data_IF_104064422966
#
_entry.id   IF_104064422966
#
_cell.length_a   1.000
_cell.length_b   1.000
_cell.length_c   1.000
_cell.angle_alpha   90.00
_cell.angle_beta   90.00
_cell.angle_gamma   90.00
#
_symmetry.space_group_name_H-M   'P 1'
#
loop_
_entity.id
_entity.type
_entity.pdbx_description
1 polymer ?
#
# COMPACT_ATOMS: atom_id res chain seq x y z
N UNK A 1 20.34 -8.77 -37.82
CA UNK A 1 19.30 -9.40 -37.25
C UNK A 1 18.57 -8.99 -36.06
N UNK A 2 17.35 -8.55 -36.38
CA UNK A 2 16.49 -7.19 -35.53
C UNK A 2 16.56 -7.94 -34.35
N UNK A 3 16.31 -7.34 -33.23
CA UNK A 3 16.16 -7.69 -32.32
C UNK A 3 15.00 -6.99 -32.01
N UNK A 4 14.08 -8.46 -31.54
CA UNK A 4 12.77 -8.36 -31.74
C UNK A 4 12.54 -7.44 -30.26
N UNK A 5 11.89 -6.18 -30.37
CA UNK A 5 11.41 -4.91 -29.26
C UNK A 5 10.43 -6.13 -28.56
N UNK A 6 10.49 -6.58 -27.52
CA UNK A 6 9.61 -7.07 -26.21
C UNK A 6 8.31 -6.56 -26.90
N UNK A 7 6.74 -6.67 -27.09
CA UNK A 7 6.12 -6.08 -27.03
C UNK A 7 5.42 -5.82 -25.49
N UNK A 8 5.64 -4.77 -25.04
CA UNK A 8 4.70 -4.54 -23.53
C UNK A 8 3.59 -4.47 -23.73
N UNK A 9 2.88 -5.11 -22.44
CA UNK A 9 1.68 -5.63 -22.88
C UNK A 9 0.63 -4.10 -22.01
N UNK A 10 0.02 -4.18 -23.30
CA UNK A 10 -1.35 -2.80 -23.57
C UNK A 10 -2.05 -2.60 -21.73
N UNK A 11 -1.80 -1.47 -21.14
CA UNK A 11 -2.55 -1.81 -19.44
C UNK A 11 -3.51 -0.50 -20.12
N UNK A 12 -3.75 0.57 -20.85
CA UNK A 12 -4.45 1.58 -21.06
C UNK A 12 -6.15 1.24 -20.81
N UNK A 13 -6.43 0.27 -21.07
CA UNK A 13 -8.04 -0.51 -20.56
C UNK A 13 -8.19 -0.28 -18.99
N UNK A 14 -6.83 -0.26 -18.43
CA UNK A 14 -7.00 -0.79 -16.95
C UNK A 14 -8.31 0.29 -16.19
N UNK A 15 -7.45 1.11 -16.01
CA UNK A 15 -7.93 2.82 -15.40
C UNK A 15 -9.39 3.08 -16.11
N UNK A 16 -9.44 3.42 -17.17
CA UNK A 16 -10.72 3.16 -17.59
C UNK A 16 -12.15 2.62 -16.86
N UNK A 17 -11.72 1.28 -17.06
CA UNK A 17 -12.51 0.39 -17.22
C UNK A 17 -12.97 0.21 -14.87
N UNK A 18 -11.77 0.43 -14.16
CA UNK A 18 -11.75 0.48 -12.80
C UNK A 18 -12.59 1.93 -12.72
N UNK A 19 -12.57 3.15 -13.34
CA UNK A 19 -13.18 4.41 -13.04
C UNK A 19 -14.86 3.82 -13.22
N UNK A 20 -14.81 2.82 -14.19
CA UNK A 20 -16.59 2.47 -14.52
C UNK A 20 -16.85 1.35 -14.36
N UNK A 21 -16.80 0.43 -13.47
CA UNK A 21 -16.63 -0.75 -13.35
C UNK A 21 -18.29 -1.53 -13.67
N UNK A 22 -18.71 -2.40 -14.12
CA UNK A 22 -19.95 -3.52 -14.37
C UNK A 22 -19.71 -3.98 -13.01
N UNK A 23 -21.19 -4.25 -12.84
CA UNK A 23 -21.72 -4.99 -11.85
C UNK A 23 -21.10 -6.59 -11.51
N UNK A 24 -20.91 -7.14 -12.72
CA UNK A 24 -19.65 -8.34 -13.03
C UNK A 24 -18.67 -8.28 -12.45
N UNK A 25 -17.64 -6.92 -12.94
CA UNK A 25 -16.29 -6.61 -11.67
C UNK A 25 -16.57 -6.47 -10.91
N UNK A 26 -17.80 -5.48 -10.04
CA UNK A 26 -18.01 -5.24 -8.68
C UNK A 26 -17.89 -7.03 -7.67
N UNK A 27 -18.60 -7.54 -8.35
CA UNK A 27 -18.74 -8.86 -7.70
C UNK A 27 -17.58 -9.96 -7.85
N UNK A 28 -16.71 -10.09 -8.68
CA UNK A 28 -15.56 -10.66 -9.20
C UNK A 28 -14.44 -9.88 -7.99
N UNK A 29 -14.39 -8.72 -8.31
CA UNK A 29 -13.54 -8.12 -7.09
C UNK A 29 -13.42 -8.22 -5.97
N UNK A 30 -15.13 -8.15 -5.54
CA UNK A 30 -15.33 -8.17 -3.99
C UNK A 30 -14.97 -10.16 -3.49
N UNK A 31 -15.28 -11.15 -4.39
CA UNK A 31 -14.83 -12.43 -4.68
C UNK A 31 -12.67 -12.41 -4.42
N UNK A 32 -12.43 -11.85 -5.36
CA UNK A 32 -10.71 -11.89 -5.43
C UNK A 32 -10.14 -10.76 -3.84
N UNK A 33 -10.69 -9.79 -3.57
CA UNK A 33 -10.00 -9.28 -2.43
C UNK A 33 -10.46 -9.97 -1.06
N UNK A 34 -11.79 -10.90 -1.02
CA UNK A 34 -12.07 -11.57 0.30
C UNK A 34 -11.54 -13.18 0.11
N UNK A 35 -10.98 -13.29 -1.09
CA UNK A 35 -10.39 -14.68 -1.36
C UNK A 35 -8.37 -15.06 -0.59
N UNK A 36 -8.49 -13.33 -1.62
CA UNK A 36 -6.74 -13.10 -1.11
C UNK A 36 -6.41 -12.62 -0.02
N UNK A 37 -7.23 -11.76 0.73
CA UNK A 37 -7.40 -11.37 1.82
C UNK A 37 -7.22 -12.58 2.79
N UNK A 38 -8.37 -13.60 2.72
CA UNK A 38 -8.52 -14.91 3.79
C UNK A 38 -7.02 -15.93 3.47
N UNK A 39 -6.92 -16.12 2.31
CA UNK A 39 -5.16 -16.70 2.43
C UNK A 39 -4.55 -15.69 3.10
N UNK A 40 -3.90 -14.97 3.02
CA UNK A 40 -3.36 -13.75 3.47
C UNK A 40 -3.00 -13.86 5.12
N UNK A 41 -4.27 -13.94 5.41
CA UNK A 41 -4.95 -14.18 7.53
C UNK A 41 -4.04 -15.60 7.22
N UNK A 42 -4.89 -16.62 7.17
CA UNK A 42 -4.45 -18.24 7.61
C UNK A 42 -2.64 -17.73 7.33
N UNK A 43 -1.66 -17.71 5.82
CA UNK A 43 -0.18 -17.29 5.96
C UNK A 43 0.10 -17.08 6.77
N UNK A 44 -0.27 -15.61 7.30
CA UNK A 44 0.47 -14.73 8.10
C UNK A 44 0.03 -15.14 9.55
N UNK A 45 -1.24 -15.44 9.70
CA UNK A 45 -1.46 -15.48 11.64
C UNK A 45 -1.07 -16.62 11.83
N UNK A 46 -1.26 -18.07 10.87
CA UNK A 46 -1.99 -19.33 11.67
C UNK A 46 -0.32 -19.60 11.24
N UNK A 47 0.38 -19.99 9.79
CA UNK A 47 1.37 -20.48 9.26
C UNK A 47 2.49 -19.91 9.41
N UNK A 48 2.82 -18.88 10.07
CA UNK A 48 3.65 -18.33 10.68
C UNK A 48 3.40 -16.94 12.25
N UNK A 49 4.80 -17.37 12.54
CA UNK A 49 5.06 -16.42 13.95
C UNK A 49 4.67 -14.99 13.82
N UNK A 50 3.19 -14.47 13.83
CA UNK A 50 3.21 -12.82 13.54
C UNK A 50 2.77 -12.26 14.91
N UNK A 51 3.76 -11.27 15.10
CA UNK A 51 3.29 -10.17 16.45
C UNK A 51 2.86 -8.74 15.90
N UNK A 52 1.55 -8.66 15.91
CA UNK A 52 0.64 -6.95 15.46
C UNK A 52 0.49 -6.49 16.96
N UNK A 53 1.24 -5.19 16.43
CA UNK A 53 1.15 -4.24 17.50
C UNK A 53 0.08 -2.91 16.94
N UNK A 54 -0.62 -2.65 17.77
CA UNK A 54 -1.64 -1.29 17.48
C UNK A 54 -2.33 -1.50 16.41
N UNK A 55 -2.92 -3.03 16.45
CA UNK A 55 -3.94 -3.14 15.47
C UNK A 55 -5.25 -2.78 15.68
N UNK A 56 -5.77 -2.00 17.22
CA UNK A 56 -6.50 -1.46 17.46
C UNK A 56 -6.61 -0.15 16.68
N UNK A 57 -5.58 0.51 16.31
CA UNK A 57 -5.56 1.92 15.45
C UNK A 57 -6.11 1.62 14.18
N UNK A 58 -6.24 0.72 13.36
CA UNK A 58 -6.64 0.60 11.72
C UNK A 58 -8.07 0.05 12.33
N UNK A 59 -8.26 -1.21 13.30
CA UNK A 59 -9.42 -2.07 13.30
C UNK A 59 -10.33 -0.80 13.57
N UNK A 60 -9.93 0.30 14.66
CA UNK A 60 -11.06 1.67 14.57
C UNK A 60 -11.35 2.78 13.93
N UNK A 61 -9.98 2.76 12.80
CA UNK A 61 -10.50 3.64 11.71
C UNK A 61 -11.42 2.90 10.75
N UNK A 62 -10.92 1.48 10.63
CA UNK A 62 -12.09 0.45 9.60
C UNK A 62 -13.64 0.48 10.46
N UNK A 63 -13.85 0.48 11.05
CA UNK A 63 -14.95 0.56 11.85
C UNK A 63 -15.62 1.65 11.96
N UNK A 64 -14.64 3.02 12.44
CA UNK A 64 -15.30 4.32 12.92
C UNK A 64 -15.19 5.43 12.13
N UNK A 65 -14.72 5.31 11.19
CA UNK A 65 -14.38 6.58 10.46
C UNK A 65 -15.21 7.24 9.16
N UNK A 66 -15.98 8.18 9.43
CA UNK A 66 -16.87 8.93 8.71
C UNK A 66 -17.12 8.38 7.02
N UNK A 67 -17.59 7.82 6.06
CA UNK A 67 -17.44 7.48 4.82
C UNK A 67 -17.01 8.57 3.88
N UNK A 68 -16.82 9.80 4.51
CA UNK A 68 -16.52 10.79 3.85
C UNK A 68 -14.93 11.63 4.17
N UNK A 69 -14.29 10.69 4.74
CA UNK A 69 -13.24 11.01 5.31
C UNK A 69 -12.10 9.91 4.66
N UNK A 70 -11.15 10.35 3.74
CA UNK A 70 -10.22 9.65 3.40
C UNK A 70 -9.29 8.96 4.20
N UNK A 71 -8.75 7.82 3.75
CA UNK A 71 -7.35 6.73 4.91
C UNK A 71 -6.34 6.62 3.71
N UNK A 72 -5.39 7.03 4.15
CA UNK A 72 -3.97 6.80 3.47
C UNK A 72 -3.33 5.88 4.42
N UNK A 73 -2.51 4.41 4.15
CA UNK A 73 -2.03 3.99 4.89
C UNK A 73 -0.23 3.64 4.37
N UNK A 74 0.79 4.06 4.62
CA UNK A 74 1.80 4.38 3.98
C UNK A 74 2.94 2.73 5.05
N UNK A 75 3.69 2.50 4.05
CA UNK A 75 4.52 1.26 4.75
C UNK A 75 5.97 1.50 3.76
N UNK A 76 6.99 0.51 4.78
CA UNK A 76 8.12 -0.24 3.75
C UNK A 76 7.76 -1.11 2.78
N UNK A 77 8.52 -1.37 2.39
CA UNK A 77 8.38 -2.47 0.92
C UNK A 77 9.48 -3.57 0.81
N UNK A 78 9.25 -4.84 1.75
CA UNK A 78 10.71 -5.49 1.76
C UNK A 78 10.51 -6.73 0.60
N UNK A 79 9.22 -6.91 0.02
CA UNK A 79 8.61 -8.17 -0.53
C UNK A 79 7.38 -7.57 -1.13
N UNK A 80 7.85 -8.44 -2.76
CA UNK A 80 6.28 -8.83 -3.42
C UNK A 80 5.04 -9.14 -2.55
N UNK A 81 5.36 -10.14 -1.83
CA UNK A 81 4.28 -10.24 -0.51
C UNK A 81 3.39 -8.90 0.15
N UNK A 82 4.00 -7.82 0.42
CA UNK A 82 3.51 -7.07 1.08
C UNK A 82 2.51 -6.48 1.15
N UNK A 83 1.95 -6.52 -0.13
CA UNK A 83 0.65 -6.86 -0.83
C UNK A 83 0.38 -8.07 -1.40
N UNK A 84 -0.79 -9.26 -0.77
CA UNK A 84 -1.36 -8.93 -0.22
C UNK A 84 -1.45 -8.99 1.69
N UNK A 85 -0.08 -9.37 1.38
CA UNK A 85 0.27 -10.12 3.30
C UNK A 85 0.11 -9.43 4.58
N UNK A 86 0.31 -8.06 3.99
CA UNK A 86 0.23 -6.84 5.15
C UNK A 86 -1.84 -7.16 5.49
N UNK A 87 -2.09 -7.68 4.85
CA UNK A 87 -4.01 -7.52 5.26
C UNK A 87 -3.97 -8.72 5.87
N UNK A 88 -3.46 -9.52 5.99
CA UNK A 88 -3.60 -11.02 6.65
C UNK A 88 -3.64 -10.45 8.31
N UNK A 89 -2.97 -9.54 8.73
CA UNK A 89 -3.04 -9.01 9.93
C UNK A 89 -4.77 -8.10 10.42
N UNK A 90 -5.77 -7.86 9.49
CA UNK A 90 -6.94 -7.46 9.68
C UNK A 90 -8.34 -8.28 10.20
N UNK A 91 -9.23 -7.91 10.99
CA UNK A 91 -9.95 -8.97 11.21
C UNK A 91 -11.20 -9.70 9.89
N UNK A 92 -11.28 -10.67 10.23
CA UNK A 92 -12.36 -11.39 9.34
C UNK A 92 -13.36 -10.37 9.03
N UNK A 93 -14.57 -9.94 9.30
CA UNK A 93 -15.52 -9.03 9.00
C UNK A 93 -14.73 -7.76 7.77
N UNK A 94 -13.31 -7.46 8.07
CA UNK A 94 -12.71 -6.47 7.65
C UNK A 94 -12.35 -7.12 5.51
N UNK A 95 -11.68 -7.74 5.92
CA UNK A 95 -11.51 -8.69 4.90
C UNK A 95 -12.54 -9.50 3.93
N UNK A 96 -13.82 -9.68 4.24
CA UNK A 96 -15.19 -9.91 4.19
C UNK A 96 -16.37 -8.59 3.64
N UNK A 97 -15.47 -7.60 3.59
CA UNK A 97 -16.28 -6.20 3.18
C UNK A 97 -15.25 -5.50 2.06
N UNK A 98 -15.45 -5.51 0.70
CA UNK A 98 -14.53 -4.70 -0.21
C UNK A 98 -14.58 -3.78 0.18
N UNK A 99 -15.76 -2.71 0.44
CA UNK A 99 -16.04 -1.49 0.58
C UNK A 99 -14.86 -0.59 1.69
N UNK A 100 -14.57 -1.26 2.70
CA UNK A 100 -13.31 -1.15 3.56
C UNK A 100 -12.39 -1.39 3.13
N UNK A 101 -12.12 -2.16 2.16
CA UNK A 101 -10.79 -2.22 1.55
C UNK A 101 -9.98 -1.80 0.66
N UNK A 102 -8.77 -1.39 0.87
CA UNK A 102 -7.76 -0.60 -0.14
C UNK A 102 -7.79 -0.93 -1.58
N UNK A 103 -7.08 0.37 -1.96
CA UNK A 103 -6.60 1.07 -3.26
C UNK A 103 -4.99 0.61 -3.01
N UNK A 104 -4.32 -0.11 -4.41
CA UNK A 104 -3.08 -0.33 -4.18
C UNK A 104 -2.59 -0.06 -5.11
N UNK A 105 -1.40 0.89 -5.26
CA UNK A 105 -0.48 0.76 -6.55
C UNK A 105 0.59 -0.13 -6.73
N UNK A 106 0.40 -0.78 -7.55
CA UNK A 106 1.21 -1.93 -8.55
C UNK A 106 1.97 -1.62 -9.69
N UNK A 107 3.51 -2.02 -9.59
CA UNK A 107 4.29 -1.96 -11.01
C UNK A 107 3.67 -2.39 -12.03
N UNK A 108 3.03 -1.62 -13.02
CA UNK A 108 2.94 -2.20 -14.52
C UNK A 108 3.52 -3.57 -14.93
N UNK A 109 5.05 -3.60 -14.82
CA UNK A 109 6.10 -4.14 -15.82
C UNK A 109 6.13 -5.22 -14.80
N UNK A 110 5.56 -5.47 -13.36
CA UNK A 110 5.66 -6.74 -12.49
C UNK A 110 4.38 -7.10 -12.26
N UNK A 111 3.40 -6.51 -12.17
CA UNK A 111 1.74 -7.18 -11.86
C UNK A 111 1.15 -7.26 -13.03
N UNK A 112 1.28 -6.76 -13.94
CA UNK A 112 0.60 -5.93 -15.38
C UNK A 112 1.12 -7.02 -16.77
N UNK A 113 2.23 -7.64 -16.36
CA UNK A 113 2.92 -8.26 -17.96
C UNK A 113 1.93 -8.86 -18.76
N UNK A 114 0.89 -9.62 -18.18
CA UNK A 114 -0.42 -10.14 -19.26
C UNK A 114 -1.93 -10.02 -18.97
N UNK A 115 -2.57 -10.12 -19.83
CA UNK A 115 -4.08 -9.61 -19.10
C UNK A 115 -4.65 -10.96 -18.36
N UNK A 116 -4.05 -12.24 -17.92
CA UNK A 116 -4.65 -13.02 -16.99
C UNK A 116 -3.67 -12.10 -15.53
N UNK A 117 -2.49 -11.54 -15.63
CA UNK A 117 -1.88 -10.78 -14.50
C UNK A 117 -3.09 -9.73 -14.08
N UNK A 118 -2.97 -8.53 -15.10
CA UNK A 118 -4.03 -7.53 -15.44
C UNK A 118 -5.25 -7.76 -14.44
N UNK A 119 -6.11 -8.95 -15.18
CA UNK A 119 -7.19 -9.10 -14.04
C UNK A 119 -7.56 -9.36 -12.89
N UNK A 120 -6.38 -10.41 -12.64
CA UNK A 120 -6.00 -10.70 -11.43
C UNK A 120 -5.75 -9.74 -10.43
N UNK A 121 -4.81 -8.68 -10.46
CA UNK A 121 -4.43 -7.95 -9.52
C UNK A 121 -5.65 -6.57 -9.54
N UNK A 122 -6.10 -6.21 -11.08
CA UNK A 122 -7.32 -4.94 -10.84
C UNK A 122 -8.30 -5.90 -10.32
N UNK A 123 -8.69 -6.88 -10.09
CA UNK A 123 -9.84 -7.55 -9.29
C UNK A 123 -9.51 -7.37 -8.06
N UNK A 124 -8.13 -7.24 -7.69
CA UNK A 124 -7.24 -7.45 -6.38
C UNK A 124 -7.48 -5.99 -5.92
N UNK A 125 -8.22 -4.73 -6.70
CA UNK A 125 -8.35 -3.11 -6.32
C UNK A 125 -6.86 -2.72 -6.78
N UNK A 126 -5.35 -3.29 -7.15
CA UNK A 126 -4.48 -2.94 -7.54
C UNK A 126 -4.80 -2.14 -8.97
N UNK A 127 -3.47 -1.06 -8.75
CA UNK A 127 -3.67 0.11 -9.93
C UNK A 127 -2.40 0.10 -10.43
N UNK A 128 -2.44 0.03 -12.04
CA UNK A 128 -0.90 -0.11 -12.69
C UNK A 128 -0.25 1.32 -12.44
N UNK A 129 0.75 1.13 -11.55
CA UNK A 129 1.82 2.75 -11.72
C UNK A 129 2.97 2.33 -12.65
N UNK A 130 3.64 3.71 -13.27
CA UNK A 130 4.20 3.19 -14.18
C UNK A 130 5.54 4.42 -13.37
N UNK A 131 6.66 3.12 -13.17
CA UNK A 131 7.73 3.83 -12.67
C UNK A 131 8.65 4.67 -13.36
N UNK A 132 8.94 6.05 -13.40
CA UNK A 132 10.05 7.01 -13.80
C UNK A 132 8.69 7.68 -14.69
N UNK A 133 7.53 7.58 -14.72
CA UNK A 133 6.50 8.50 -15.47
C UNK A 133 6.48 9.45 -14.55
N UNK A 134 6.67 10.07 -13.38
CA UNK A 134 6.70 11.14 -12.57
C UNK A 134 5.17 10.32 -11.72
N UNK A 135 5.56 12.01 -10.71
CA UNK A 135 4.12 11.87 -10.34
C UNK A 135 2.35 12.32 -10.84
N UNK A 136 2.58 12.48 -11.92
CA UNK A 136 1.81 13.06 -12.65
C UNK A 136 1.78 12.10 -14.20
N UNK A 137 0.59 11.00 -13.15
CA UNK A 137 0.10 10.09 -14.45
C UNK A 137 -1.40 9.57 -13.79
N UNK A 138 -1.99 9.05 -14.42
CA UNK A 138 -3.17 8.75 -14.14
C UNK A 138 -3.75 7.53 -13.20
N UNK A 139 -2.72 7.00 -12.79
CA UNK A 139 -2.59 5.82 -11.68
C UNK A 139 -2.99 6.67 -10.01
N UNK A 140 -1.93 7.93 -9.78
CA UNK A 140 -2.34 8.99 -9.02
C UNK A 140 -2.96 9.64 -9.26
N UNK A 141 -4.03 10.03 -9.82
CA UNK A 141 -5.12 10.94 -10.24
C UNK A 141 -6.18 9.76 -10.03
N UNK A 142 -6.31 8.84 -10.07
CA UNK A 142 -6.94 7.22 -10.04
C UNK A 142 -6.91 7.39 -8.20
N UNK A 143 -6.07 7.56 -7.58
CA UNK A 143 -5.68 7.34 -6.44
C UNK A 143 -6.44 8.31 -6.08
N UNK A 144 -6.35 9.85 -5.74
CA UNK A 144 -6.92 11.21 -5.74
C UNK A 144 -8.38 10.83 -5.71
N UNK A 145 -8.57 10.93 -6.94
CA UNK A 145 -10.19 10.16 -7.00
C UNK A 145 -10.80 9.15 -6.09
N UNK A 146 -10.53 8.42 -5.87
CA UNK A 146 -10.58 7.19 -4.45
C UNK A 146 -10.56 8.04 -3.15
N UNK A 147 -9.97 9.12 -3.14
CA UNK A 147 -9.74 9.22 -1.85
C UNK A 147 -10.92 10.34 -1.83
N UNK A 148 -11.57 11.45 -2.96
CA UNK A 148 -12.49 11.88 -3.03
C UNK A 148 -13.45 11.43 -2.61
N UNK A 149 -13.39 10.13 -2.63
CA UNK A 149 -14.67 8.94 -2.59
C UNK A 149 -14.66 8.73 -1.25
N UNK A 150 -13.45 9.43 -0.11
CA UNK A 150 -13.34 8.59 1.18
C UNK A 150 -13.06 7.45 1.20
N UNK A 151 -12.49 6.66 -0.03
CA UNK A 151 -11.78 5.66 -0.13
C UNK A 151 -10.64 5.46 0.96
N UNK A 152 -10.19 4.24 1.01
CA UNK A 152 -8.72 3.82 1.74
C UNK A 152 -7.69 3.81 0.76
N UNK A 153 -6.77 4.26 0.81
CA UNK A 153 -5.95 4.25 -0.38
C UNK A 153 -4.20 3.66 0.37
N UNK A 154 -3.44 2.23 -0.43
CA UNK A 154 -2.62 2.03 0.57
C UNK A 154 -0.86 2.15 -0.46
N UNK A 155 -0.02 3.13 -0.07
CA UNK A 155 0.93 3.29 -0.79
C UNK A 155 2.43 2.64 0.35
N UNK A 156 2.91 2.03 -0.95
CA UNK A 156 4.49 1.94 -0.56
C UNK A 156 5.41 3.10 -1.23
N UNK A 157 5.59 4.02 -0.37
CA UNK A 157 6.30 5.08 -1.01
C UNK A 157 7.76 4.95 -1.48
N UNK A 158 8.38 3.78 -1.32
CA UNK A 158 9.76 3.54 -1.47
C UNK A 158 9.93 3.39 -2.99
N UNK A 159 8.43 3.02 -3.85
CA UNK A 159 8.21 3.13 -5.14
C UNK A 159 8.98 1.62 -5.70
N UNK A 160 9.64 0.77 -5.08
CA UNK A 160 9.99 -0.88 -5.19
C UNK A 160 10.11 -1.32 -3.78
N UNK A 161 10.54 -2.81 -4.29
CA UNK A 161 10.61 -3.55 -3.61
C UNK A 161 12.53 -3.28 -2.85
N UNK A 162 12.38 -2.78 -1.56
CA UNK A 162 13.89 -2.41 -0.57
C UNK A 162 14.23 -3.91 -0.15
N UNK A 163 15.09 -4.35 -0.86
CA UNK A 163 16.03 -5.78 -0.83
C UNK A 163 17.05 -5.33 0.18
N UNK A 164 17.42 -4.30 -0.06
CA UNK A 164 19.02 -3.62 0.78
C UNK A 164 18.27 -3.55 1.93
N UNK A 165 17.18 -3.19 2.48
CA UNK A 165 16.68 -2.34 3.79
C UNK A 165 17.07 -1.10 3.92
N UNK A 166 18.14 -0.32 2.80
CA UNK A 166 18.78 0.60 3.16
C UNK A 166 17.16 1.61 3.23
N UNK A 167 17.73 2.84 4.01
CA UNK A 167 17.05 4.13 3.89
C UNK A 167 16.92 4.67 2.99
N UNK A 168 15.76 4.62 2.32
CA UNK A 168 15.76 5.23 0.79
C UNK A 168 14.50 6.54 0.56
N UNK A 169 14.98 7.56 0.15
CA UNK A 169 14.03 8.46 -0.62
C UNK A 169 12.63 8.00 -0.51
N UNK A 170 11.68 8.23 -0.02
CA UNK A 170 10.21 8.23 -0.45
C UNK A 170 9.72 9.22 -1.76
N UNK A 171 9.03 8.30 -2.63
CA UNK A 171 8.42 9.11 -3.85
C UNK A 171 7.10 9.75 -3.59
N UNK A 172 7.26 10.85 -4.32
CA UNK A 172 6.57 12.33 -3.88
C UNK A 172 5.28 12.28 -4.56
N UNK A 173 4.72 10.79 -4.95
CA UNK A 173 3.27 10.26 -4.98
C UNK A 173 2.43 10.48 -3.79
N UNK A 174 3.08 9.72 -2.74
CA UNK A 174 1.60 10.15 -1.62
C UNK A 174 1.88 11.62 -1.28
N UNK A 175 2.59 12.30 -1.24
CA UNK A 175 2.56 13.76 -0.80
C UNK A 175 1.57 14.67 -1.48
N UNK A 176 1.98 13.92 -3.03
CA UNK A 176 0.92 14.40 -4.44
C UNK A 176 -0.68 13.87 -3.99
N UNK A 177 -1.06 12.45 -3.38
CA UNK A 177 -2.48 12.33 -2.81
C UNK A 177 -2.76 13.09 -1.79
N UNK A 178 -2.01 13.14 -0.83
CA UNK A 178 -2.88 14.15 0.29
C UNK A 178 -3.00 15.62 0.25
N UNK A 179 -2.29 16.14 -0.60
CA UNK A 179 -2.25 17.69 -1.07
C UNK A 179 -3.68 17.67 -2.03
N UNK A 180 -3.49 16.97 -2.91
CA UNK A 180 -4.48 17.71 -3.73
C UNK A 180 -5.98 16.77 -3.61
N UNK A 181 -5.88 16.05 -2.41
CA UNK A 181 -7.58 15.24 -1.78
C UNK A 181 -7.87 16.63 -1.38
N UNK A 182 -9.67 16.50 -1.95
CA UNK A 182 -10.04 17.66 -1.65
C UNK A 182 -10.66 17.25 -0.04
N UNK A 183 -10.46 16.70 0.73
CA UNK A 183 -10.22 16.11 2.55
C UNK A 183 -8.77 15.65 2.52
N UNK A 184 -8.08 16.25 3.79
CA UNK A 184 -7.14 15.64 4.03
C UNK A 184 -7.09 14.46 4.35
N UNK A 185 -6.64 13.39 4.22
CA UNK A 185 -6.63 12.50 4.63
C UNK A 185 -6.35 11.60 6.32
N UNK A 186 -6.53 10.90 7.16
CA UNK A 186 -6.07 10.20 7.79
C UNK A 186 -4.81 9.49 7.37
N UNK A 187 -3.20 9.57 7.37
CA UNK A 187 -2.53 8.76 7.32
C UNK A 187 -1.74 8.17 8.58
N UNK A 188 -2.00 6.82 8.07
CA UNK A 188 -1.17 5.67 9.02
C UNK A 188 -0.25 4.85 8.67
N UNK A 189 1.08 5.27 9.66
CA UNK A 189 2.03 4.92 8.36
C UNK A 189 1.74 2.92 9.07
N UNK A 190 2.61 1.93 8.60
CA UNK A 190 3.37 1.03 9.01
C UNK A 190 4.37 0.50 9.02
N UNK A 191 5.11 0.18 9.73
CA UNK A 191 5.89 -0.69 9.33
C UNK A 191 6.30 -2.12 9.74
N UNK A 192 7.02 -3.13 8.67
CA UNK A 192 6.78 -4.42 8.89
C UNK A 192 8.09 -5.12 8.63
N UNK A 193 8.75 -6.39 9.30
CA UNK A 193 9.81 -7.17 9.15
C UNK A 193 9.26 -8.25 9.03
N UNK A 194 10.11 -9.52 8.18
CA UNK A 194 10.27 -11.03 7.94
C UNK A 194 9.25 -11.24 7.29
N UNK A 195 8.55 -10.09 6.46
CA UNK A 195 8.14 -10.44 4.79
C UNK A 195 8.48 -11.54 3.45
N UNK A 196 9.75 -10.69 3.58
CA UNK A 196 11.15 -11.41 2.84
C UNK A 196 11.49 -12.77 3.26
N UNK A 197 11.59 -13.06 4.27
CA UNK A 197 11.67 -14.27 4.80
C UNK A 197 10.54 -15.58 4.25
N UNK A 198 9.12 -14.71 3.98
CA UNK A 198 7.85 -15.43 3.73
C UNK A 198 8.27 -15.63 2.42
N UNK A 199 8.52 -14.57 1.54
CA UNK A 199 8.65 -14.73 -0.07
C UNK A 199 9.85 -14.02 0.09
N UNK A 200 10.61 -15.13 -0.31
CA UNK A 200 11.95 -14.19 -0.69
C UNK A 200 11.57 -13.19 -1.91
N UNK A 201 12.71 -12.50 -2.08
CA UNK A 201 12.59 -11.70 -3.48
C UNK A 201 13.15 -12.36 -4.84
N UNK A 202 13.98 -13.37 -4.47
CA UNK A 202 14.84 -14.34 -5.38
C UNK A 202 14.37 -15.89 -5.47
N UNK A 203 14.42 -16.04 -6.80
CA UNK A 203 13.91 -17.33 -7.76
C UNK A 203 14.38 -18.66 -6.69
N UNK A 204 14.02 -19.57 -6.47
CA UNK A 204 12.63 -19.72 -6.86
C UNK A 204 11.22 -19.36 -5.58
N UNK A 205 10.12 -18.18 -6.21
CA UNK A 205 9.40 -17.54 -5.54
C UNK A 205 8.77 -18.42 -5.17
N UNK A 206 9.08 -19.13 -3.41
CA UNK A 206 8.34 -20.14 -2.82
C UNK A 206 7.78 -19.22 -1.77
N UNK A 207 6.43 -19.76 -1.01
CA UNK A 207 5.66 -19.46 0.43
C UNK A 207 6.71 -20.31 1.73
N UNK A 208 7.35 -19.69 2.35
CA UNK A 208 7.79 -20.07 3.54
C UNK A 208 7.22 -20.19 4.59
N UNK A 209 7.09 -21.00 5.24
CA UNK A 209 6.03 -21.16 6.60
C UNK A 209 7.03 -20.59 7.99
N UNK A 210 6.48 -20.16 8.75
CA UNK A 210 6.99 -20.71 10.21
C UNK A 210 8.23 -19.37 10.44
N UNK A 211 8.13 -18.38 9.54
CA UNK A 211 8.62 -17.41 9.85
C UNK A 211 8.23 -15.98 11.00
N UNK A 212 9.16 -15.58 11.67
CA UNK A 212 9.10 -14.65 12.28
C UNK A 212 8.64 -12.92 11.98
N UNK A 213 7.70 -12.63 12.41
CA UNK A 213 6.77 -11.44 11.57
C UNK A 213 6.20 -10.49 12.49
N UNK A 214 6.85 -9.09 12.20
CA UNK A 214 6.41 -8.13 12.99
C UNK A 214 5.68 -6.96 12.10
N UNK A 215 4.51 -6.86 12.80
CA UNK A 215 3.98 -5.73 12.38
C UNK A 215 3.45 -4.70 13.53
N UNK A 216 3.75 -3.39 12.83
CA UNK A 216 3.35 -2.14 13.60
C UNK A 216 2.83 -0.97 13.22
N UNK A 217 1.54 -0.78 13.34
CA UNK A 217 0.72 0.38 13.15
C UNK A 217 1.31 1.55 14.04
N UNK A 218 1.84 2.61 13.70
CA UNK A 218 1.53 3.77 14.18
C UNK A 218 0.60 4.58 13.87
N UNK A 219 0.73 5.35 15.16
CA UNK A 219 -0.47 6.78 15.16
C UNK A 219 -0.72 7.24 14.00
N UNK A 220 -2.16 7.42 14.19
CA UNK A 220 -2.67 8.21 12.85
C UNK A 220 -1.87 9.24 12.85
N UNK A 221 -1.61 9.71 12.09
CA UNK A 221 -1.20 11.05 11.76
C UNK A 221 -2.15 12.30 11.06
N UNK A 222 -2.57 13.38 11.65
CA UNK A 222 -3.30 14.67 11.15
C UNK A 222 -2.32 15.66 10.15
N UNK A 223 -2.43 15.86 8.96
CA UNK A 223 -1.95 16.79 7.63
C UNK A 223 -2.77 17.76 8.11
N UNK A 224 -3.66 18.09 8.48
CA UNK A 224 -4.85 19.16 7.89
C UNK A 224 -4.02 20.46 8.41
N UNK A 225 -3.08 20.74 9.57
CA UNK A 225 -2.99 21.91 9.38
C UNK A 225 -1.64 22.66 8.43
N UNK A 226 -0.77 21.33 8.48
CA UNK A 226 -0.08 21.38 7.76
C UNK A 226 -0.22 21.79 5.80
N UNK A 227 -1.51 20.70 5.28
CA UNK A 227 -1.98 20.92 4.29
C UNK A 227 -2.38 22.46 4.14
N UNK A 228 -3.33 23.00 5.21
CA UNK A 228 -3.72 24.50 5.29
C UNK A 228 -2.75 25.48 4.86
N UNK A 229 -1.88 25.25 5.94
CA UNK A 229 -0.49 26.06 5.96
C UNK A 229 -0.38 26.31 4.42
N UNK A 230 0.39 24.88 3.99
CA UNK A 230 0.60 24.79 2.60
C UNK A 230 -0.19 25.60 1.80
N UNK A 231 -1.43 25.55 1.72
CA UNK A 231 -2.70 25.94 0.56
C UNK A 231 -2.71 27.55 1.42
N UNK A 232 -2.93 28.03 2.05
CA UNK A 232 -3.13 29.68 2.51
C UNK A 232 -1.34 30.17 1.72
N UNK A 233 -0.40 29.57 1.87
CA UNK A 233 0.83 30.61 1.42
C UNK A 233 1.22 30.05 0.14
N UNK A 234 0.07 29.81 -0.52
CA UNK A 234 0.52 29.49 -2.06
C UNK A 234 1.41 28.61 -2.30
N UNK A 235 1.97 27.69 -1.77
CA UNK A 235 2.91 26.60 -1.79
C UNK A 235 3.18 26.12 -3.52
N UNK A 236 4.10 26.16 -3.94
CA UNK A 236 4.08 25.25 -5.46
C UNK A 236 3.98 23.83 -5.39
N UNK A 237 3.23 23.14 -6.51
CA UNK A 237 3.09 21.65 -6.18
C UNK A 237 4.68 20.93 -5.66
N UNK A 238 5.41 21.32 -5.92
CA UNK A 238 7.01 20.70 -5.70
C UNK A 238 6.86 20.80 -4.19
N UNK A 239 6.81 22.32 -3.64
CA UNK A 239 6.98 21.95 -2.27
C UNK A 239 6.28 21.22 -1.33
N UNK A 240 5.17 21.67 -1.82
CA UNK A 240 4.29 21.08 -1.10
C UNK A 240 4.31 19.66 -1.30
N UNK A 241 4.41 18.72 -2.10
CA UNK A 241 4.43 17.48 -2.41
C UNK A 241 5.79 16.68 -1.31
N UNK A 242 7.20 17.65 -1.40
CA UNK A 242 7.93 17.99 -0.94
C UNK A 242 8.35 17.93 0.71
N UNK A 243 7.55 18.90 1.03
CA UNK A 243 7.27 18.93 2.38
C UNK A 243 6.44 17.40 3.18
N UNK A 244 5.38 17.44 2.88
CA UNK A 244 4.81 16.38 3.17
C UNK A 244 5.30 15.06 3.24
N UNK A 245 6.16 14.72 1.93
CA UNK A 245 6.64 13.16 1.61
C UNK A 245 7.51 13.29 2.51
N UNK A 246 8.54 14.51 3.30
CA UNK A 246 9.56 14.25 4.20
C UNK A 246 9.14 14.35 5.08
N UNK A 247 8.18 14.88 5.93
CA UNK A 247 7.53 14.70 7.19
C UNK A 247 6.98 13.37 7.53
N UNK A 248 6.35 12.71 6.17
CA UNK A 248 6.09 11.41 6.41
C UNK A 248 7.41 10.10 7.30
N UNK A 249 8.50 10.73 5.75
CA UNK A 249 9.54 9.87 5.71
C UNK A 249 10.15 9.78 7.07
N UNK A 250 10.21 11.00 7.95
CA UNK A 250 10.69 11.43 9.69
C UNK A 250 10.23 10.08 10.30
N UNK A 251 8.89 10.20 10.07
CA UNK A 251 7.56 9.69 10.76
C UNK A 251 7.73 7.89 10.58
N UNK A 252 7.83 7.66 9.24
CA UNK A 252 8.28 6.46 9.13
C UNK A 252 9.41 5.40 9.89
N UNK A 253 10.32 6.47 9.26
CA UNK A 253 12.08 5.87 10.31
C UNK A 253 11.87 5.94 11.59
N UNK A 254 11.01 6.49 12.41
CA UNK A 254 11.03 6.56 14.06
C UNK A 254 10.14 5.19 14.29
N UNK A 255 8.92 5.08 13.08
CA UNK A 255 8.19 3.78 13.50
C UNK A 255 9.21 2.39 13.12
N UNK A 256 10.19 2.87 12.03
CA UNK A 256 11.41 1.34 11.84
C UNK A 256 12.19 1.18 12.90
N UNK A 257 12.41 2.01 13.68
CA UNK A 257 13.11 1.97 14.81
C UNK A 257 12.93 1.11 15.99
N UNK A 258 11.15 2.01 16.58
CA UNK A 258 10.53 1.05 17.63
C UNK A 258 9.99 -0.54 17.03
N UNK A 259 9.85 -0.70 15.72
CA UNK A 259 8.98 -2.04 15.31
C UNK A 259 10.11 -3.09 15.25
N UNK A 260 11.70 -2.52 15.20
CA UNK A 260 12.87 -3.35 15.30
C UNK A 260 13.09 -3.89 16.49
N UNK A 261 13.23 -2.70 17.76
CA UNK A 261 13.32 -3.20 18.89
C UNK A 261 11.83 -4.04 19.24
N UNK A 262 10.83 -3.79 18.79
CA UNK A 262 9.82 -4.79 19.24
C UNK A 262 9.85 -6.46 18.44
N UNK A 263 10.57 -5.92 17.70
CA UNK A 263 11.09 -7.21 17.08
C UNK A 263 12.50 -8.40 17.30
N UNK A 264 13.14 -7.30 17.92
CA UNK A 264 14.65 -7.82 18.82
C UNK A 264 13.46 -8.27 20.15
N UNK A 265 12.71 -8.01 20.63
CA UNK A 265 12.11 -8.25 22.12
C UNK A 265 10.99 -10.09 21.78
N UNK A 266 10.35 -9.65 20.85
CA UNK A 266 9.53 -10.52 20.49
C UNK A 266 10.21 -11.94 20.22
N UNK A 267 11.00 -12.13 19.55
CA UNK A 267 12.11 -13.32 18.64
C UNK A 267 13.82 -13.46 19.44
N UNK A 268 13.97 -12.54 20.50
CA UNK A 268 15.42 -12.52 20.67
C UNK A 268 16.22 -12.63 19.59
N UNK A 269 15.82 -12.22 18.79
CA UNK A 269 17.19 -11.92 17.85
C UNK A 269 18.21 -10.51 17.67
N UNK A 270 19.61 -10.82 17.20
CA UNK A 270 20.04 -9.27 17.19
C UNK A 270 20.04 -8.84 15.43
N UNK A 271 19.22 -8.06 15.45
CA UNK A 271 18.82 -7.39 14.13
C UNK A 271 20.33 -6.16 13.92
#
# INVERSE_FOLDING_TARGET
>A
MSVSAKMVYNIDWIIPNLRSPTKLWSIASTITVAAVGLFSKILIQWLNKAKVHNNHIITSILDKRPRNVPLITVSNHHSCFDDPGLWGTLKWRHLMRPFVMRWSLAAHDICFTCAQHSYFFSLGKCIPVIRGAGVYQDAVDFCIEQLAKGSWVHVFPEGKVNMTKENMRLKWGVGRMIFESPITPIVVPIWHIGMDDVLPNEPPYVLRLGKNLTFNYGNPIDLSEMVRQLKDRKATDVEARKQITDFLQDQLLKLKAETEELHKKNFKVNL
#
